data_IF_467442931704
#
_entry.id   IF_467442931704
#
_cell.length_a   1.000
_cell.length_b   1.000
_cell.length_c   1.000
_cell.angle_alpha   90.00
_cell.angle_beta   90.00
_cell.angle_gamma   90.00
#
_symmetry.space_group_name_H-M   'P 1'
#
loop_
_entity.id
_entity.type
_entity.pdbx_description
1 polymer ?
#
# COMPACT_ATOMS: atom_id res chain seq x y z
N UNK A 1 -12.62 12.66 -6.77
CA UNK A 1 -13.26 11.68 -7.42
C UNK A 1 -12.83 10.75 -8.08
N UNK A 2 -11.27 10.68 -8.27
CA UNK A 2 -10.43 9.63 -8.74
C UNK A 2 -10.30 8.53 -7.06
N UNK A 3 -10.36 9.07 -6.19
CA UNK A 3 -10.36 8.30 -4.94
C UNK A 3 -11.26 7.01 -4.70
N UNK A 4 -12.30 7.48 -4.99
CA UNK A 4 -13.36 6.10 -5.57
C UNK A 4 -12.79 4.75 -6.26
N UNK A 5 -12.55 5.23 -7.57
CA UNK A 5 -11.94 4.78 -8.71
C UNK A 5 -10.58 3.74 -7.85
N UNK A 6 -9.94 4.19 -7.19
CA UNK A 6 -8.61 4.02 -6.43
C UNK A 6 -9.67 2.61 -5.24
N UNK A 7 -10.12 3.47 -4.62
CA UNK A 7 -11.09 2.41 -3.68
C UNK A 7 -11.45 1.10 -4.19
N UNK A 8 -12.47 1.39 -4.96
CA UNK A 8 -13.55 0.15 -5.77
C UNK A 8 -12.79 -0.81 -6.67
N UNK A 9 -11.15 -0.26 -7.12
CA UNK A 9 -10.87 -1.01 -7.81
C UNK A 9 -9.42 -1.43 -6.90
N UNK A 10 -8.93 -1.09 -5.91
CA UNK A 10 -7.45 -1.75 -5.37
C UNK A 10 -7.69 -1.70 -3.92
N UNK A 11 -8.85 -1.44 -2.92
CA UNK A 11 -9.38 -2.16 -1.65
C UNK A 11 -8.51 -3.36 -1.32
N UNK A 12 -8.73 -4.19 -2.03
CA UNK A 12 -8.52 -5.81 -1.70
C UNK A 12 -7.30 -5.76 -1.46
N UNK A 13 -6.52 -5.08 -2.66
CA UNK A 13 -4.58 -5.30 -2.66
C UNK A 13 -4.28 -4.20 -1.80
N UNK A 14 -4.80 -3.24 -1.13
CA UNK A 14 -4.60 -2.30 -0.32
C UNK A 14 -4.57 -2.90 1.11
N UNK A 15 -5.52 -3.55 1.25
CA UNK A 15 -5.38 -4.44 2.56
C UNK A 15 -4.26 -5.57 2.32
N UNK A 16 -4.21 -6.53 1.40
CA UNK A 16 -3.16 -7.51 1.34
C UNK A 16 -1.94 -7.14 1.17
N UNK A 17 -1.64 -6.35 0.66
CA UNK A 17 -0.75 -5.69 0.77
C UNK A 17 0.21 -4.97 2.22
N UNK A 18 -0.60 -4.26 2.96
CA UNK A 18 -0.51 -4.04 4.41
C UNK A 18 -0.15 -5.09 4.83
N UNK A 19 -0.89 -6.23 4.57
CA UNK A 19 -0.83 -7.34 5.98
C UNK A 19 0.69 -7.77 5.44
N UNK A 20 0.91 -7.74 4.32
CA UNK A 20 2.06 -8.74 3.55
C UNK A 20 3.43 -7.73 4.09
N UNK A 21 3.39 -6.79 4.11
CA UNK A 21 3.94 -5.35 4.64
C UNK A 21 4.26 -5.62 6.82
N UNK A 22 3.19 -6.47 6.93
CA UNK A 22 3.96 -6.70 8.39
C UNK A 22 2.67 -5.41 9.03
N UNK A 23 1.85 -4.90 8.12
CA UNK A 23 0.80 -3.69 8.76
C UNK A 23 -0.44 -4.20 9.18
N UNK A 24 -0.70 -5.17 9.86
CA UNK A 24 -1.81 -6.06 10.16
C UNK A 24 -2.86 -4.93 11.04
N UNK A 25 -2.39 -3.95 11.65
CA UNK A 25 -3.23 -3.14 12.57
C UNK A 25 -4.15 -2.08 12.15
N UNK A 26 -3.43 -1.07 10.79
CA UNK A 26 -3.21 -0.49 9.97
C UNK A 26 -4.40 -1.18 8.43
N UNK A 27 -3.90 -2.25 8.61
CA UNK A 27 -5.03 -3.12 7.69
C UNK A 27 -6.10 -3.21 8.43
N UNK A 28 -6.13 -3.82 9.58
CA UNK A 28 -7.92 -3.38 9.59
C UNK A 28 -8.57 -2.14 9.86
N UNK A 29 -7.83 -1.23 10.61
CA UNK A 29 -8.17 -0.07 10.54
C UNK A 29 -9.03 0.71 9.17
N UNK A 30 -8.07 0.59 8.13
CA UNK A 30 -8.47 0.48 6.51
C UNK A 30 -9.54 -0.45 6.11
N UNK A 31 -9.54 -1.78 6.59
CA UNK A 31 -10.88 -2.31 6.29
C UNK A 31 -12.58 -1.45 7.03
N UNK A 32 -11.90 -1.48 8.46
CA UNK A 32 -13.58 -0.96 9.11
C UNK A 32 -13.81 0.29 8.62
N UNK A 33 -12.92 1.55 8.36
CA UNK A 33 -12.89 2.64 7.49
C UNK A 33 -13.50 2.94 6.19
N UNK A 34 -13.13 1.78 5.88
CA UNK A 34 -13.42 1.75 4.15
C UNK A 34 -12.81 3.49 3.75
N UNK A 35 -13.39 3.52 2.32
CA UNK A 35 -13.07 4.86 1.85
C UNK A 35 -13.20 5.77 2.61
N UNK A 36 -13.25 5.82 3.85
CA UNK A 36 -12.82 7.16 4.75
C UNK A 36 -11.76 6.82 5.59
N UNK A 37 -10.85 5.68 4.98
CA UNK A 37 -9.60 6.14 5.52
C UNK A 37 -8.52 7.25 4.56
N UNK A 38 -7.85 7.76 5.94
CA UNK A 38 -7.02 8.93 4.89
C UNK A 38 -5.48 8.15 4.23
N UNK A 39 -5.82 7.17 3.96
CA UNK A 39 -4.67 5.86 2.98
C UNK A 39 -5.37 6.63 1.71
N UNK A 40 -6.92 6.49 1.46
CA UNK A 40 -7.14 6.77 0.01
C UNK A 40 -7.10 8.04 -0.10
N UNK A 41 -6.94 9.22 0.64
CA UNK A 41 -6.49 10.64 0.38
C UNK A 41 -5.11 10.78 0.04
N UNK A 42 -4.57 9.85 0.37
CA UNK A 42 -3.09 9.70 -0.22
C UNK A 42 -2.59 9.27 -1.35
N UNK A 43 -3.31 7.69 -1.59
CA UNK A 43 -3.25 6.96 -2.70
C UNK A 43 -3.84 8.06 -4.34
N UNK A 44 -5.11 8.72 -4.06
CA UNK A 44 -5.62 9.71 -4.71
C UNK A 44 -4.72 10.44 -5.81
N UNK A 45 -4.02 11.31 -4.32
CA UNK A 45 -2.92 11.99 -4.56
C UNK A 45 -1.41 11.53 -5.28
N UNK A 46 -1.30 10.38 -5.30
CA UNK A 46 0.31 9.90 -5.40
C UNK A 46 -0.19 9.11 -6.65
N UNK A 47 -1.21 8.82 -7.09
CA UNK A 47 -1.89 8.08 -8.18
C UNK A 47 -2.15 9.51 -9.47
N UNK A 48 -2.57 10.52 -8.98
CA UNK A 48 -2.88 12.04 -9.46
C UNK A 48 -1.19 12.28 -10.08
N UNK A 49 -0.20 12.10 -8.99
CA UNK A 49 0.50 12.62 -9.63
C UNK A 49 1.79 12.04 -10.49
N UNK A 50 1.65 10.45 -10.22
CA UNK A 50 2.44 9.33 -10.93
C UNK A 50 1.97 9.20 -12.41
N UNK A 51 0.72 9.62 -12.26
CA UNK A 51 -0.07 9.72 -13.90
C UNK A 51 -0.20 10.99 -14.46
N UNK A 52 0.39 11.83 -13.93
CA UNK A 52 0.19 13.68 -14.19
C UNK A 52 1.03 13.91 -15.10
N UNK A 53 1.85 12.64 -15.77
CA UNK A 53 3.00 12.76 -16.69
C UNK A 53 2.38 12.25 -17.33
N UNK A 54 0.86 12.00 -18.36
CA UNK A 54 0.08 11.85 -19.29
C UNK A 54 -0.97 12.73 -19.81
N UNK A 55 -1.20 13.54 -18.78
CA UNK A 55 -1.84 14.44 -19.42
C UNK A 55 -3.34 14.35 -19.22
N UNK A 56 -4.59 14.44 -18.24
CA UNK A 56 -5.64 14.03 -18.08
C UNK A 56 -6.29 13.55 -16.67
N UNK A 57 -6.37 14.40 -15.46
CA UNK A 57 -6.85 13.81 -14.54
C UNK A 57 -8.24 13.52 -14.06
N UNK A 58 -8.76 13.16 -14.99
CA UNK A 58 -10.02 12.51 -14.68
C UNK A 58 -10.49 11.03 -14.54
N UNK A 59 -11.53 10.42 -13.83
CA UNK A 59 -12.11 8.97 -13.25
C UNK A 59 -11.76 7.94 -14.25
N UNK A 60 -12.21 8.36 -15.19
CA UNK A 60 -12.54 7.31 -16.82
C UNK A 60 -11.19 7.30 -16.61
N UNK A 61 -10.36 8.30 -17.42
CA UNK A 61 -9.27 7.72 -17.83
C UNK A 61 -8.19 7.06 -16.67
N UNK A 62 -8.12 7.46 -15.62
CA UNK A 62 -7.53 6.72 -14.11
C UNK A 62 -7.83 4.97 -14.32
N UNK A 63 -9.10 5.23 -14.33
CA UNK A 63 -9.85 3.66 -14.37
C UNK A 63 -8.75 2.91 -15.54
N UNK A 64 -9.38 3.39 -16.85
CA UNK A 64 -8.39 2.94 -17.75
C UNK A 64 -6.86 2.49 -17.71
N UNK A 65 -6.07 3.45 -16.96
CA UNK A 65 -4.85 3.40 -16.97
C UNK A 65 -4.02 2.49 -16.04
N UNK A 66 -5.10 2.18 -14.63
CA UNK A 66 -5.15 1.23 -13.85
C UNK A 66 -5.29 -0.40 -14.61
N UNK A 67 -6.63 -0.30 -15.30
CA UNK A 67 -6.81 -1.17 -15.96
C UNK A 67 -5.65 -2.28 -16.55
N UNK A 68 -5.13 -0.94 -18.06
CA UNK A 68 -4.24 -1.52 -18.85
C UNK A 68 -3.08 -1.70 -18.13
N UNK A 69 -2.56 -1.22 -17.07
CA UNK A 69 -1.23 -1.55 -16.41
C UNK A 69 -1.30 -2.02 -15.04
N UNK A 70 -2.47 -3.07 -14.79
CA UNK A 70 -3.16 -4.34 -13.81
C UNK A 70 -1.57 -4.32 -12.56
N UNK A 71 -0.97 -5.56 -13.54
CA UNK A 71 0.30 -6.01 -13.00
C UNK A 71 1.29 -5.14 -12.55
N UNK A 72 1.77 -4.15 -13.12
CA UNK A 72 2.44 -2.99 -12.64
C UNK A 72 2.26 -2.46 -11.39
N UNK A 73 0.70 -2.02 -11.57
CA UNK A 73 -0.07 -0.97 -10.29
C UNK A 73 -0.08 -1.86 -8.87
N UNK A 74 -0.41 -3.14 -9.24
CA UNK A 74 -0.92 -4.02 -8.02
C UNK A 74 0.81 -4.34 -7.75
N UNK A 75 1.80 -4.99 -8.37
CA UNK A 75 2.92 -5.64 -8.29
C UNK A 75 4.32 -4.48 -7.48
N UNK A 76 4.24 -3.38 -8.31
CA UNK A 76 5.46 -2.68 -7.82
C UNK A 76 4.63 -1.39 -7.40
N UNK A 77 3.88 -0.35 -7.72
CA UNK A 77 3.37 1.22 -7.66
C UNK A 77 2.74 1.13 -6.50
N UNK A 78 1.51 0.30 -6.29
CA UNK A 78 0.95 0.25 -4.83
C UNK A 78 1.46 -0.55 -3.80
N UNK A 79 2.42 -1.26 -3.59
CA UNK A 79 3.14 -0.98 -2.88
C UNK A 79 4.50 -0.56 -2.35
N UNK A 80 5.17 0.20 -3.58
CA UNK A 80 5.77 1.41 -3.45
C UNK A 80 4.87 2.65 -2.59
N UNK A 81 3.71 2.96 -3.13
CA UNK A 81 3.07 3.92 -2.46
C UNK A 81 2.72 3.45 -1.10
N UNK A 82 2.55 2.30 -0.67
CA UNK A 82 2.02 2.11 0.60
C UNK A 82 3.01 1.90 1.43
N UNK A 83 4.54 1.65 1.41
CA UNK A 83 5.81 1.55 2.23
C UNK A 83 5.82 2.93 2.22
N UNK A 84 6.09 4.13 1.18
CA UNK A 84 6.01 5.33 1.33
C UNK A 84 5.47 5.88 2.59
N UNK A 85 3.65 5.34 2.30
CA UNK A 85 2.62 5.80 3.39
C UNK A 85 2.91 5.49 4.91
N UNK A 86 3.72 4.04 5.05
CA UNK A 86 4.08 3.81 6.60
C UNK A 86 5.45 4.47 7.20
N UNK A 87 6.06 4.83 5.97
CA UNK A 87 7.00 5.34 6.44
C UNK A 87 7.03 6.84 7.11
N UNK A 88 6.13 7.59 6.67
CA UNK A 88 5.89 8.74 6.52
C UNK A 88 4.75 8.54 8.33
N UNK A 89 4.08 7.81 8.01
CA UNK A 89 2.93 7.78 9.25
C UNK A 89 3.38 6.87 10.32
N UNK A 90 4.78 6.58 10.48
CA UNK A 90 5.63 5.64 11.47
C UNK A 90 5.10 4.68 11.84
N UNK A 91 3.88 3.98 11.25
CA UNK A 91 3.31 2.74 11.17
C UNK A 91 4.87 1.55 10.62
N UNK A 92 5.99 1.36 11.40
CA UNK A 92 6.63 0.24 10.92
C UNK A 92 6.25 -1.00 11.69
N UNK A 93 5.60 -1.13 10.98
CA UNK A 93 5.03 -3.04 11.47
C UNK A 93 6.11 -3.69 11.65
N UNK A 94 5.99 -3.73 13.24
CA UNK A 94 6.48 -5.01 14.30
C UNK A 94 7.60 -5.78 13.35
N UNK A 95 8.79 -5.23 12.87
CA UNK A 95 9.82 -5.97 12.28
C UNK A 95 11.05 -6.63 13.35
N UNK A 96 10.42 -6.60 14.48
CA UNK A 96 10.71 -7.14 15.42
C UNK A 96 10.99 -8.84 15.72
N UNK A 97 9.97 -9.62 14.57
CA UNK A 97 9.25 -10.47 15.12
C UNK A 97 9.74 -11.75 14.15
N UNK A 98 10.75 -11.64 13.44
CA UNK A 98 11.84 -12.47 13.05
C UNK A 98 12.85 -12.58 13.79
N UNK A 99 12.61 -13.82 14.35
CA UNK A 99 13.81 -14.49 15.12
C UNK A 99 15.34 -14.94 15.09
N UNK A 100 15.48 -13.96 15.64
CA UNK A 100 17.28 -14.38 15.67
C UNK A 100 16.96 -15.43 16.89
N UNK A 101 17.01 -16.27 16.41
CA UNK A 101 16.79 -17.94 17.21
C UNK A 101 18.41 -17.73 17.53
N UNK A 102 18.45 -17.69 18.90
CA UNK A 102 19.28 -18.10 19.58
C UNK A 102 20.26 -19.25 18.91
N UNK A 103 21.14 -19.66 18.44
CA UNK A 103 22.21 -20.63 18.25
C UNK A 103 23.11 -20.66 19.95
N UNK A 104 22.50 -21.15 20.58
CA UNK A 104 23.45 -22.01 21.39
C UNK A 104 24.14 -23.08 21.42
N UNK A 105 25.67 -22.41 21.50
CA UNK A 105 26.81 -23.50 21.37
C UNK A 105 27.31 -23.29 20.54
N UNK A 106 28.72 -22.79 20.70
CA UNK A 106 30.11 -23.65 20.62
C UNK A 106 31.34 -23.01 21.68
N UNK A 107 31.19 -23.48 22.87
CA UNK A 107 32.87 -23.31 23.65
C UNK A 107 33.69 -24.13 23.07
N UNK A 108 34.52 -24.43 22.27
CA UNK A 108 35.56 -25.28 22.47
C UNK A 108 36.77 -24.31 23.07
N UNK A 109 37.22 -25.19 23.64
CA UNK A 109 38.78 -25.34 24.58
C UNK A 109 39.34 -23.98 24.17
#
# INVERSE_FOLDING_TARGET
MSKEVVYYMLHSQVIRILESLGAHKLALEVERAGMGHEIYDYLDRAFSLYYAEYGGVNCRWLKQAIENNWDKVVGTVLPGLLRQYLAAHGERGDARRYKTSEVKGVVVK
#
